data_IF_499052620702
#
_entry.id   IF_499052620702
#
_cell.length_a   1.000
_cell.length_b   1.000
_cell.length_c   1.000
_cell.angle_alpha   90.00
_cell.angle_beta   90.00
_cell.angle_gamma   90.00
#
_symmetry.space_group_name_H-M   'P 1'
#
loop_
_entity.id
_entity.type
_entity.pdbx_description
1 polymer ?
#
# COMPACT_ATOMS: atom_id res chain seq x y z
N UNK A 1 7.85 16.68 -8.19
CA UNK A 1 6.64 17.07 -7.87
C UNK A 1 6.14 16.11 -6.26
N UNK A 2 5.96 17.24 -5.47
CA UNK A 2 5.39 16.89 -3.79
C UNK A 2 4.76 16.06 -3.96
N UNK A 3 4.73 14.25 -3.43
CA UNK A 3 3.29 13.89 -3.38
C UNK A 3 2.17 14.25 -2.02
N UNK A 4 1.35 14.37 -2.75
CA UNK A 4 -0.06 15.10 -1.55
C UNK A 4 -0.31 13.90 -0.71
N UNK A 5 0.60 13.81 0.37
CA UNK A 5 -0.22 13.04 1.76
C UNK A 5 -1.68 12.66 2.38
N UNK A 6 -2.13 12.05 1.82
CA UNK A 6 -3.81 12.50 2.01
C UNK A 6 -3.92 11.67 2.85
N UNK A 7 -3.90 11.86 4.34
CA UNK A 7 -4.48 11.31 5.45
C UNK A 7 -5.79 11.03 5.78
N UNK A 8 -6.66 9.81 6.14
CA UNK A 8 -8.00 9.81 6.52
C UNK A 8 -7.72 9.60 7.56
N UNK A 9 -8.98 9.10 8.64
CA UNK A 9 -8.85 8.31 10.26
C UNK A 9 -10.42 7.72 10.40
N UNK A 10 -9.83 6.81 11.03
CA UNK A 10 -11.21 5.82 11.11
C UNK A 10 -12.03 6.52 12.77
N UNK A 11 -13.01 5.67 12.74
CA UNK A 11 -13.90 6.06 14.32
C UNK A 11 -12.99 5.83 15.46
N UNK A 12 -12.63 7.09 16.93
CA UNK A 12 -11.86 5.96 18.10
C UNK A 12 -12.98 4.99 18.49
N UNK A 13 -12.90 3.95 18.69
CA UNK A 13 -13.14 2.79 19.70
C UNK A 13 -12.18 2.52 20.74
N UNK A 14 -13.03 2.50 21.84
CA UNK A 14 -12.56 3.23 23.21
C UNK A 14 -12.84 1.48 23.83
N UNK A 15 -11.75 1.39 25.02
CA UNK A 15 -11.87 0.50 25.88
C UNK A 15 -11.16 -1.12 25.21
N UNK A 16 -11.34 -1.12 24.08
CA UNK A 16 -10.98 -2.40 23.81
C UNK A 16 -10.02 -2.53 22.48
N UNK A 17 -9.11 -4.10 22.59
CA UNK A 17 -7.93 -4.32 22.26
C UNK A 17 -8.18 -5.13 20.67
N UNK A 18 -9.08 -5.31 20.80
CA UNK A 18 -9.67 -5.86 19.12
C UNK A 18 -10.82 -4.61 18.35
N UNK A 19 -10.62 -3.57 18.02
CA UNK A 19 -11.05 -2.77 17.57
C UNK A 19 -12.00 -3.51 16.02
N UNK A 20 -13.46 -3.34 16.14
CA UNK A 20 -14.16 -3.57 14.86
C UNK A 20 -14.68 -2.14 14.32
N UNK A 21 -13.90 -2.56 13.17
CA UNK A 21 -14.31 -0.62 12.28
C UNK A 21 -15.16 -0.95 11.13
N UNK A 22 -14.79 -1.90 10.38
CA UNK A 22 -15.83 -2.27 9.07
C UNK A 22 -16.16 -0.59 8.22
N UNK A 23 -14.92 0.06 8.45
CA UNK A 23 -15.08 1.31 7.67
C UNK A 23 -14.26 1.31 6.16
N UNK A 24 -14.66 1.84 4.92
CA UNK A 24 -14.13 2.18 3.91
C UNK A 24 -13.60 3.33 3.68
N UNK A 25 -12.24 3.59 3.24
CA UNK A 25 -11.82 4.91 2.72
C UNK A 25 -11.65 4.55 1.07
N UNK A 26 -11.80 6.16 0.33
CA UNK A 26 -11.76 5.93 -0.97
C UNK A 26 -10.78 7.08 -0.59
N UNK A 27 -9.40 7.11 -1.81
CA UNK A 27 -7.94 7.76 -2.29
C UNK A 27 -8.61 7.74 -3.78
N UNK A 28 -8.73 8.85 -4.56
CA UNK A 28 -8.28 9.52 -5.36
C UNK A 28 -6.99 9.36 -6.10
N UNK A 29 -6.35 8.38 -6.85
CA UNK A 29 -5.16 8.51 -6.98
C UNK A 29 -5.31 8.37 -8.83
N UNK A 30 -4.32 9.67 -9.48
CA UNK A 30 -4.62 9.63 -11.10
C UNK A 30 -3.48 8.18 -11.30
N UNK A 31 -4.10 8.12 -12.42
CA UNK A 31 -4.07 6.61 -13.43
C UNK A 31 -2.97 6.85 -13.71
N UNK A 32 -1.68 8.10 -13.89
CA UNK A 32 -0.77 8.29 -13.95
C UNK A 32 0.63 7.35 -12.84
N UNK A 33 0.14 7.57 -11.90
CA UNK A 33 0.73 7.10 -10.39
C UNK A 33 0.42 5.27 -10.13
N UNK A 34 -0.31 4.91 -11.33
CA UNK A 34 -0.56 3.32 -10.79
C UNK A 34 -0.64 2.53 -12.53
N UNK A 35 0.28 3.01 -13.43
CA UNK A 35 0.44 2.32 -14.24
C UNK A 35 0.64 0.86 -14.53
N UNK A 36 -0.39 -0.16 -13.81
CA UNK A 36 0.27 -1.64 -14.37
C UNK A 36 -0.35 -1.39 -15.25
N UNK A 37 0.06 -1.69 -16.36
CA UNK A 37 0.11 -1.84 -17.85
C UNK A 37 -0.88 -3.07 -18.08
N UNK A 38 -2.33 -2.98 -18.28
CA UNK A 38 -3.71 -4.03 -18.49
C UNK A 38 -3.36 -4.28 -20.28
N UNK A 39 -2.26 -3.91 -20.60
CA UNK A 39 -2.06 -4.78 -21.70
C UNK A 39 -1.76 -6.59 -21.73
N UNK A 40 -3.11 -7.13 -21.09
CA UNK A 40 -3.00 -8.96 -22.07
C UNK A 40 -1.89 -8.88 -22.46
N UNK A 41 -0.64 -9.92 -21.35
CA UNK A 41 0.20 -10.48 -21.70
C UNK A 41 0.02 -12.39 -22.61
N UNK A 42 0.43 -11.63 -24.36
CA UNK A 42 -0.15 -12.62 -25.06
C UNK A 42 0.70 -13.34 -24.48
N UNK A 43 0.46 -15.00 -23.97
CA UNK A 43 1.45 -16.23 -24.59
C UNK A 43 1.83 -16.31 -25.26
N UNK A 44 3.03 -16.26 -24.79
CA UNK A 44 4.19 -16.31 -25.78
C UNK A 44 5.38 -17.45 -24.77
N UNK A 45 5.58 -18.80 -25.50
CA UNK A 45 6.43 -19.77 -24.83
C UNK A 45 7.27 -19.54 -26.14
N UNK A 46 8.97 -19.07 -25.53
CA UNK A 46 10.24 -19.35 -26.78
C UNK A 46 10.77 -17.88 -26.45
N UNK A 47 11.99 -17.67 -25.83
CA UNK A 47 12.95 -17.05 -25.92
C UNK A 47 13.09 -16.16 -27.03
N UNK A 48 13.57 -15.05 -27.39
CA UNK A 48 14.95 -14.18 -27.59
C UNK A 48 14.45 -12.89 -27.76
N UNK A 49 15.49 -12.07 -27.07
CA UNK A 49 15.28 -10.19 -27.75
C UNK A 49 14.66 -9.12 -26.78
N UNK A 50 14.96 -8.97 -25.52
CA UNK A 50 14.78 -8.05 -24.41
C UNK A 50 14.34 -6.60 -25.11
N UNK A 51 12.74 -6.97 -25.27
CA UNK A 51 11.55 -5.88 -24.87
C UNK A 51 11.17 -5.88 -23.81
N UNK A 52 11.47 -6.91 -22.90
CA UNK A 52 10.84 -7.42 -21.72
C UNK A 52 11.79 -6.32 -20.52
N UNK A 53 13.09 -6.32 -20.52
CA UNK A 53 13.46 -5.43 -19.53
C UNK A 53 13.23 -3.97 -19.55
N UNK A 54 13.33 -3.36 -20.70
CA UNK A 54 12.79 -1.85 -20.78
C UNK A 54 11.30 -1.94 -20.31
N UNK A 55 10.42 -2.73 -20.56
CA UNK A 55 8.86 -2.79 -20.53
C UNK A 55 8.99 -2.81 -18.75
N UNK A 56 9.59 -3.74 -18.46
CA UNK A 56 9.39 -4.26 -16.99
C UNK A 56 10.32 -2.88 -16.45
N UNK A 57 11.08 -2.40 -16.56
CA UNK A 57 11.95 -0.92 -16.24
C UNK A 57 10.54 -0.06 -15.86
N UNK A 58 10.05 0.43 -16.95
CA UNK A 58 9.26 1.55 -17.34
C UNK A 58 7.74 1.11 -16.24
N UNK A 59 7.36 0.28 -16.36
CA UNK A 59 6.31 -0.31 -15.47
C UNK A 59 6.83 -0.29 -13.59
N UNK A 60 8.27 0.38 -13.46
CA UNK A 60 8.42 0.24 -11.98
C UNK A 60 8.60 1.70 -11.54
N UNK A 61 9.06 2.41 -12.26
CA UNK A 61 9.19 4.01 -12.70
C UNK A 61 8.04 5.11 -11.66
N UNK A 62 6.99 4.30 -12.23
CA UNK A 62 5.80 5.36 -12.31
C UNK A 62 5.12 4.44 -10.84
N UNK A 63 4.89 3.57 -10.16
CA UNK A 63 4.17 2.98 -9.23
C UNK A 63 5.16 3.04 -8.09
N UNK A 64 6.27 3.28 -8.59
CA UNK A 64 7.71 3.64 -6.64
C UNK A 64 6.67 5.33 -6.27
N UNK A 65 5.69 5.69 -6.39
CA UNK A 65 5.11 6.85 -5.83
C UNK A 65 4.34 6.84 -5.23
N UNK A 66 3.48 5.58 -4.89
CA UNK A 66 1.89 5.61 -4.17
C UNK A 66 2.71 4.69 -2.97
N UNK A 67 2.58 5.16 -2.28
CA UNK A 67 2.66 4.13 -0.68
C UNK A 67 1.25 4.25 -0.28
N UNK A 68 0.93 2.89 0.58
CA UNK A 68 -0.68 3.57 1.54
C UNK A 68 0.38 2.86 2.95
N UNK A 69 0.11 4.18 3.78
CA UNK A 69 1.08 3.51 5.66
C UNK A 69 -0.80 3.63 6.09
N UNK A 70 -0.29 2.67 7.05
CA UNK A 70 -1.47 2.68 8.30
C UNK A 70 -0.80 2.29 8.96
N UNK A 71 -1.64 3.28 10.20
CA UNK A 71 -0.85 3.52 11.60
C UNK A 71 -2.03 3.23 12.85
N UNK A 72 -1.81 2.14 13.38
CA UNK A 72 -2.69 2.24 14.54
C UNK A 72 -2.09 2.69 15.91
N UNK A 73 -2.91 3.41 16.69
CA UNK A 73 -2.69 4.63 17.34
C UNK A 73 -3.50 4.95 18.66
N UNK A 74 -2.82 4.48 19.85
CA UNK A 74 -3.99 4.32 20.85
C UNK A 74 -4.22 5.86 21.22
N UNK A 75 -5.38 6.42 21.32
CA UNK A 75 -6.37 7.97 21.66
C UNK A 75 -6.48 8.21 23.39
N UNK A 76 -5.42 8.63 23.56
CA UNK A 76 -6.12 9.17 24.87
C UNK A 76 -6.23 10.41 24.52
N UNK A 77 -7.35 11.06 25.65
CA UNK A 77 -8.49 11.82 26.01
C UNK A 77 -7.54 13.31 26.11
N UNK A 78 -6.31 13.06 27.24
CA UNK A 78 -5.63 13.96 27.67
C UNK A 78 -4.16 13.70 27.83
N UNK A 79 -3.10 13.84 27.14
CA UNK A 79 -2.05 13.39 26.31
C UNK A 79 -1.48 13.40 25.14
N UNK A 80 -0.84 12.96 24.85
CA UNK A 80 0.22 12.44 23.66
C UNK A 80 -0.51 11.54 22.89
N UNK A 81 -0.71 11.13 22.16
CA UNK A 81 -1.79 10.12 21.35
C UNK A 81 -0.53 9.21 20.87
N UNK A 82 -0.06 7.92 21.64
CA UNK A 82 1.07 6.93 21.47
C UNK A 82 0.61 6.01 19.91
N UNK A 83 1.45 6.30 19.26
CA UNK A 83 1.22 4.89 18.00
C UNK A 83 1.74 3.28 18.59
N UNK A 84 0.08 2.92 18.18
CA UNK A 84 1.09 1.26 18.94
C UNK A 84 1.46 0.63 17.79
N UNK A 85 1.71 0.76 16.25
CA UNK A 85 2.52 -0.11 15.03
C UNK A 85 1.76 0.73 13.76
N UNK A 86 2.85 0.23 12.76
CA UNK A 86 2.60 0.72 11.69
C UNK A 86 2.67 0.17 10.30
N UNK A 87 1.96 -0.25 9.30
CA UNK A 87 2.07 -1.39 8.15
C UNK A 87 2.40 -0.52 7.03
N UNK A 88 3.17 -0.25 6.36
CA UNK A 88 3.16 0.68 4.55
C UNK A 88 2.87 -0.75 3.66
N UNK A 89 2.23 0.06 2.83
CA UNK A 89 1.67 -0.48 1.29
C UNK A 89 2.37 -0.22 0.28
N UNK A 90 3.17 -0.90 -0.74
CA UNK A 90 3.71 -0.11 -2.00
C UNK A 90 4.39 -0.87 -2.32
N UNK A 91 5.46 -0.76 -3.37
CA UNK A 91 6.32 -1.21 -4.20
C UNK A 91 7.70 -1.22 -3.06
N UNK A 92 8.01 -0.57 -2.65
CA UNK A 92 9.03 -0.57 -2.12
C UNK A 92 9.20 -1.12 -0.21
N UNK A 93 7.70 -1.82 -0.58
CA UNK A 93 7.46 -2.88 0.88
C UNK A 93 7.81 -3.76 0.57
N UNK A 94 8.17 -4.84 1.50
CA UNK A 94 8.72 -6.55 1.27
C UNK A 94 7.56 -7.36 1.91
N UNK A 95 7.72 -8.14 1.66
CA UNK A 95 7.12 -9.56 2.11
C UNK A 95 5.83 -9.41 1.87
N UNK A 96 4.56 -9.62 2.87
CA UNK A 96 3.10 -10.12 3.02
C UNK A 96 2.74 -8.37 2.20
N UNK A 97 3.14 -7.26 2.56
CA UNK A 97 2.86 -6.10 2.16
C UNK A 97 2.94 -5.65 1.02
N UNK A 98 3.77 -6.30 0.01
CA UNK A 98 4.30 -6.07 -1.34
C UNK A 98 3.51 -7.10 -2.05
N UNK A 99 2.83 -8.63 -1.63
CA UNK A 99 2.41 -9.35 -2.17
C UNK A 99 0.80 -8.48 -1.59
N UNK A 100 0.20 -7.98 -1.16
CA UNK A 100 -1.30 -7.53 -0.54
C UNK A 100 -1.03 -6.13 -2.08
N UNK A 101 0.09 -5.73 -2.06
CA UNK A 101 -0.07 -4.57 -3.12
C UNK A 101 -0.29 -4.89 -3.87
N UNK A 102 0.33 -6.03 -4.65
CA UNK A 102 0.39 -6.61 -5.95
C UNK A 102 -0.83 -7.24 -6.23
N UNK A 103 -1.51 -8.07 -5.51
CA UNK A 103 -2.70 -8.44 -5.92
C UNK A 103 -4.20 -7.62 -5.92
N UNK A 104 -3.59 -6.71 -5.31
CA UNK A 104 -4.72 -5.18 -5.87
C UNK A 104 -4.68 -4.63 -6.57
N UNK A 105 -3.24 -4.78 -6.79
CA UNK A 105 -3.06 -4.13 -8.52
C UNK A 105 -3.47 -4.83 -9.65
N UNK A 106 -3.19 -6.32 -9.62
CA UNK A 106 -3.88 -7.30 -10.24
C UNK A 106 -5.17 -7.58 -10.39
N UNK A 107 -5.92 -6.81 -9.30
CA UNK A 107 -7.58 -6.98 -9.22
C UNK A 107 -8.11 -5.68 -9.13
N UNK A 108 -8.28 -5.09 -10.04
CA UNK A 108 -8.83 -3.37 -9.71
C UNK A 108 -9.97 -3.20 -8.96
N UNK A 109 -10.74 -4.38 -9.33
CA UNK A 109 -12.28 -4.36 -9.01
C UNK A 109 -12.78 -5.43 -7.86
N UNK A 110 -11.89 -6.23 -7.51
CA UNK A 110 -12.07 -7.10 -6.60
C UNK A 110 -11.16 -6.45 -5.18
N UNK A 111 -11.78 -6.29 -4.20
CA UNK A 111 -11.57 -6.22 -2.84
C UNK A 111 -10.75 -7.11 -2.42
N UNK A 112 -9.21 -6.97 -2.13
CA UNK A 112 -8.55 -7.93 -1.07
C UNK A 112 -7.89 -7.62 0.07
N UNK A 113 -8.88 -8.50 0.92
CA UNK A 113 -8.59 -9.22 2.23
C UNK A 113 -7.63 -9.82 3.12
N UNK A 114 -6.57 -8.79 3.53
CA UNK A 114 -5.38 -9.63 4.17
C UNK A 114 -4.90 -8.57 5.24
N UNK A 115 -4.67 -9.97 6.15
CA UNK A 115 -4.00 -9.14 7.69
C UNK A 115 -2.41 -9.48 7.43
N UNK A 116 -2.32 -8.14 8.11
CA UNK A 116 -0.74 -8.03 8.04
C UNK A 116 -0.66 -7.73 9.87
N UNK A 117 0.87 -7.67 10.11
CA UNK A 117 1.66 -8.22 11.51
C UNK A 117 1.66 -6.57 11.81
N UNK A 118 1.38 -5.59 12.88
CA UNK A 118 1.63 -4.43 12.85
C UNK A 118 3.67 -4.16 13.11
N UNK A 119 4.08 -3.80 12.73
CA UNK A 119 5.52 -2.89 12.88
C UNK A 119 5.65 -2.01 13.41
N UNK A 120 7.53 -2.14 14.05
CA UNK A 120 7.29 -0.93 15.16
C UNK A 120 7.30 0.87 14.71
N UNK A 121 6.54 1.61 14.86
CA UNK A 121 6.21 2.98 14.57
C UNK A 121 7.41 3.71 14.00
N UNK A 122 8.34 3.32 14.68
CA UNK A 122 9.80 4.05 14.39
C UNK A 122 10.78 3.09 13.57
N UNK A 123 10.27 2.14 12.54
CA UNK A 123 11.16 1.29 11.98
C UNK A 123 10.90 1.47 10.38
N UNK A 124 11.64 2.44 9.85
CA UNK A 124 12.22 3.47 8.46
C UNK A 124 11.98 4.58 8.36
N UNK A 125 12.21 5.76 9.27
CA UNK A 125 12.45 6.92 9.21
C UNK A 125 14.22 6.91 9.27
N UNK A 126 15.03 6.51 9.40
CA UNK A 126 16.38 6.72 9.38
C UNK A 126 16.72 5.72 7.66
N UNK A 127 17.08 6.62 6.59
CA UNK A 127 17.87 6.33 5.50
C UNK A 127 17.95 7.61 4.57
#
# INVERSE_FOLDING_TARGET
MASELKKKKTSIKKCTLNPYYNESFTFEIPFEQIQVSQSSFPFFPFIDYVPCITGMLMMFESLQKVQLMITVVDYDRIGTSDPIGKVVLGCNASGTELRHWMDMLASPRRPIAQWHSLKDPEEGQDN
#
